data_IF_872801894265
#
_entry.id   IF_872801894265
#
_cell.length_a   1.000
_cell.length_b   1.000
_cell.length_c   1.000
_cell.angle_alpha   90.00
_cell.angle_beta   90.00
_cell.angle_gamma   90.00
#
_symmetry.space_group_name_H-M   'P 1'
#
loop_
_entity.id
_entity.type
_entity.pdbx_description
1 polymer ?
#
# COMPACT_ATOMS: atom_id res chain seq x y z
N UNK A 1 17.86 -34.88 20.32
CA UNK A 1 18.39 -35.88 19.41
C UNK A 1 17.34 -37.51 20.05
N UNK A 2 18.03 -37.86 21.44
CA UNK A 2 17.24 -38.82 22.27
C UNK A 2 16.00 -39.12 22.02
N UNK A 3 15.60 -37.98 22.47
CA UNK A 3 13.29 -38.09 22.13
C UNK A 3 13.04 -38.74 20.63
N UNK A 4 13.89 -37.94 19.51
CA UNK A 4 13.07 -38.36 18.38
C UNK A 4 13.69 -39.72 17.94
N UNK A 5 14.30 -40.00 18.70
CA UNK A 5 15.26 -41.73 17.93
C UNK A 5 14.23 -42.36 18.92
N UNK A 6 13.97 -41.93 20.03
CA UNK A 6 13.47 -43.03 20.95
C UNK A 6 11.98 -42.82 20.41
N UNK A 7 11.31 -42.01 19.97
CA UNK A 7 10.02 -41.85 19.40
C UNK A 7 9.77 -42.62 17.56
N UNK A 8 10.70 -42.54 17.19
CA UNK A 8 10.86 -43.28 15.47
C UNK A 8 10.81 -44.61 15.73
N UNK A 9 11.93 -45.10 16.56
CA UNK A 9 12.20 -46.75 16.89
C UNK A 9 10.97 -47.21 17.39
N UNK A 10 10.55 -46.78 18.73
CA UNK A 10 9.60 -47.26 19.65
C UNK A 10 8.05 -46.89 19.20
N UNK A 11 8.03 -45.99 19.23
CA UNK A 11 6.33 -46.04 18.10
C UNK A 11 6.00 -45.80 16.51
N UNK A 12 6.71 -44.89 16.05
CA UNK A 12 6.53 -44.83 14.58
C UNK A 12 6.90 -46.07 13.75
N UNK A 13 7.61 -46.91 14.12
CA UNK A 13 8.01 -48.35 13.70
C UNK A 13 7.57 -49.07 13.91
N UNK A 14 6.78 -48.93 14.92
CA UNK A 14 6.10 -50.61 15.41
C UNK A 14 4.22 -50.53 15.15
N UNK A 15 4.27 -48.87 14.78
CA UNK A 15 3.22 -49.14 13.73
C UNK A 15 2.52 -49.78 12.26
N UNK A 16 1.67 -50.21 12.19
CA UNK A 16 1.18 -51.32 11.44
C UNK A 16 1.14 -50.52 10.09
N UNK A 17 0.74 -49.02 10.27
CA UNK A 17 0.37 -48.19 8.89
C UNK A 17 1.46 -47.69 8.17
N UNK A 18 1.74 -48.48 7.39
CA UNK A 18 2.98 -48.77 5.91
C UNK A 18 1.99 -48.02 5.00
N UNK A 19 3.05 -47.31 3.94
CA UNK A 19 2.25 -46.63 2.57
C UNK A 19 3.33 -46.09 2.27
N UNK A 20 3.26 -45.60 0.95
CA UNK A 20 4.23 -44.59 0.40
C UNK A 20 3.84 -43.36 0.82
N UNK A 21 4.92 -42.43 0.90
CA UNK A 21 4.63 -41.00 1.51
C UNK A 21 4.53 -40.56 0.01
N UNK A 22 3.61 -39.79 -0.18
CA UNK A 22 3.38 -39.28 -1.05
C UNK A 22 4.42 -37.92 -1.11
N UNK A 23 5.03 -37.33 -0.11
CA UNK A 23 5.75 -35.84 -0.49
C UNK A 23 7.33 -36.58 -0.72
N UNK A 24 7.76 -37.69 0.06
CA UNK A 24 9.00 -38.53 0.20
C UNK A 24 9.30 -39.15 -1.36
N UNK A 25 8.35 -39.81 -1.85
CA UNK A 25 8.04 -41.23 -2.82
C UNK A 25 8.72 -42.50 -1.92
N UNK A 26 8.90 -42.72 -0.55
CA UNK A 26 9.36 -43.69 0.55
C UNK A 26 8.26 -44.35 0.72
N UNK A 27 8.31 -45.74 0.82
CA UNK A 27 7.54 -46.24 1.49
C UNK A 27 8.03 -46.06 3.67
N UNK A 28 7.14 -45.95 3.99
CA UNK A 28 7.37 -45.75 5.53
C UNK A 28 6.25 -45.61 6.34
N UNK A 29 6.13 -45.52 7.15
CA UNK A 29 5.01 -45.29 8.54
C UNK A 29 4.12 -44.25 8.07
N UNK A 30 3.09 -44.23 7.50
CA UNK A 30 2.24 -42.80 7.23
C UNK A 30 1.50 -42.53 8.70
N UNK A 31 0.90 -40.78 8.96
CA UNK A 31 0.16 -40.43 10.16
C UNK A 31 -1.61 -40.18 9.39
N UNK A 32 -2.29 -40.46 10.06
CA UNK A 32 -3.45 -40.23 10.05
C UNK A 32 -3.87 -38.67 10.97
N UNK A 33 -2.76 -38.82 11.78
CA UNK A 33 -2.28 -37.41 12.90
C UNK A 33 -1.37 -36.34 12.60
N UNK A 34 -1.95 -35.40 11.78
CA UNK A 34 -1.32 -34.52 11.49
C UNK A 34 -1.47 -33.28 12.44
N UNK A 35 -0.45 -32.13 12.66
CA UNK A 35 -0.26 -31.37 13.41
C UNK A 35 -1.82 -30.55 13.31
N UNK A 36 -2.38 -30.02 14.10
CA UNK A 36 -3.19 -28.80 14.40
C UNK A 36 -2.10 -27.67 14.73
N UNK A 37 -2.84 -26.65 14.70
CA UNK A 37 -2.46 -25.13 15.94
C UNK A 37 -1.46 -24.81 14.78
N UNK A 38 -1.15 -24.60 13.71
CA UNK A 38 0.00 -24.31 12.89
C UNK A 38 -0.08 -22.60 12.60
N UNK A 39 -1.21 -22.14 12.97
CA UNK A 39 -1.45 -20.70 13.05
C UNK A 39 -2.46 -20.74 14.56
N UNK A 40 -1.55 -20.27 15.14
CA UNK A 40 -2.48 -19.81 16.60
C UNK A 40 -3.77 -19.15 16.53
N UNK A 41 -3.83 -18.01 15.61
CA UNK A 41 -5.14 -17.60 15.17
C UNK A 41 -6.35 -18.20 15.38
N UNK A 42 -5.75 -19.65 14.59
CA UNK A 42 -7.35 -20.95 13.79
C UNK A 42 -7.26 -22.07 14.69
N UNK A 43 -6.77 -22.05 15.65
CA UNK A 43 -6.73 -22.65 17.40
C UNK A 43 -6.14 -24.23 16.62
N UNK A 44 -7.73 -24.94 16.29
CA UNK A 44 -6.91 -26.80 16.17
C UNK A 44 -7.35 -26.74 13.74
N UNK A 45 -6.84 -25.60 14.12
CA UNK A 45 -7.43 -26.21 12.08
C UNK A 45 -6.03 -26.72 11.79
N UNK A 46 -6.32 -27.38 10.26
CA UNK A 46 -5.16 -28.88 10.10
C UNK A 46 -5.14 -28.37 8.45
N UNK A 47 -3.85 -28.25 8.09
CA UNK A 47 -3.50 -28.28 6.24
C UNK A 47 -4.22 -29.98 6.32
N UNK A 48 -3.63 -30.78 6.78
CA UNK A 48 -3.66 -32.16 5.99
C UNK A 48 -5.15 -32.64 6.87
N UNK A 49 -6.27 -33.08 6.78
CA UNK A 49 -7.27 -33.94 7.60
C UNK A 49 -7.87 -34.88 7.06
N UNK A 50 -8.72 -36.05 7.35
CA UNK A 50 -8.98 -37.09 7.16
C UNK A 50 -9.82 -37.80 7.84
N UNK A 51 -10.04 -37.18 9.44
CA UNK A 51 -10.82 -37.54 10.38
C UNK A 51 -12.42 -37.65 10.54
N UNK A 52 -12.87 -37.47 9.15
CA UNK A 52 -14.42 -37.41 9.32
C UNK A 52 -14.94 -38.22 8.25
N UNK A 53 -15.57 -38.87 9.39
CA UNK A 53 -16.26 -40.26 8.98
C UNK A 53 -17.63 -39.99 8.63
N UNK A 54 -18.08 -39.09 9.00
CA UNK A 54 -19.58 -38.71 8.64
C UNK A 54 -20.29 -37.65 7.31
N UNK A 55 -19.02 -36.85 7.13
CA UNK A 55 -19.13 -36.06 5.98
C UNK A 55 -18.15 -36.87 4.58
N UNK A 56 -18.66 -36.02 3.66
CA UNK A 56 -18.02 -36.76 2.23
C UNK A 56 -16.23 -35.97 2.01
N UNK A 57 -15.53 -35.99 3.46
CA UNK A 57 -14.10 -35.25 2.72
C UNK A 57 -13.21 -36.47 2.10
N UNK A 58 -13.59 -37.49 2.13
CA UNK A 58 -12.93 -38.86 1.21
C UNK A 58 -13.81 -39.64 0.91
N UNK A 59 -15.12 -40.26 1.84
CA UNK A 59 -16.04 -40.65 1.32
C UNK A 59 -16.62 -40.43 0.14
N UNK A 60 -17.33 -40.90 -0.32
CA UNK A 60 -18.08 -41.26 -2.35
C UNK A 60 -16.84 -40.83 -2.87
N UNK A 61 -15.52 -41.25 -3.10
CA UNK A 61 -14.31 -41.35 -3.65
C UNK A 61 -13.57 -42.67 -2.88
N UNK A 62 -13.36 -42.80 -1.60
CA UNK A 62 -12.52 -43.61 -1.21
C UNK A 62 -13.04 -44.23 0.41
N UNK A 63 -13.35 -45.10 0.50
CA UNK A 63 -13.02 -45.41 1.73
C UNK A 63 -13.03 -45.32 2.88
N UNK A 64 -11.30 -45.05 3.00
CA UNK A 64 -10.43 -44.72 3.97
C UNK A 64 -9.64 -43.66 3.95
N UNK A 65 -9.42 -42.71 4.65
CA UNK A 65 -8.55 -41.27 4.11
C UNK A 65 -7.21 -41.90 3.53
N UNK A 66 -6.39 -42.97 3.99
CA UNK A 66 -5.39 -43.37 4.03
C UNK A 66 -4.89 -44.11 2.10
N UNK A 67 -6.29 -43.69 1.74
CA UNK A 67 -6.31 -44.46 -0.17
C UNK A 67 -6.48 -42.88 -0.87
N UNK A 68 -6.70 -42.19 -0.57
CA UNK A 68 -6.50 -40.68 -0.85
C UNK A 68 -5.14 -40.11 -0.90
N UNK A 69 -4.55 -40.27 0.10
CA UNK A 69 -3.26 -39.56 0.63
C UNK A 69 -3.07 -39.69 2.07
N UNK A 70 -1.11 -40.51 1.65
CA UNK A 70 -0.46 -41.06 2.76
C UNK A 70 0.71 -39.98 2.50
N UNK A 71 1.14 -39.58 4.01
CA UNK A 71 2.25 -39.06 4.49
C UNK A 71 3.12 -39.36 5.35
N UNK A 72 3.92 -39.52 5.28
CA UNK A 72 4.30 -39.82 6.57
C UNK A 72 4.82 -39.22 8.06
N UNK A 73 5.02 -39.93 8.97
CA UNK A 73 5.24 -38.94 10.02
C UNK A 73 6.13 -37.86 10.22
N UNK A 74 7.37 -38.03 9.76
CA UNK A 74 8.44 -37.24 9.80
C UNK A 74 8.20 -36.15 9.02
N UNK A 75 7.70 -36.57 7.34
CA UNK A 75 7.05 -35.34 6.37
C UNK A 75 6.46 -34.30 7.35
N UNK A 76 5.49 -34.92 7.68
CA UNK A 76 4.27 -34.40 8.22
C UNK A 76 4.80 -33.62 9.56
N UNK A 77 5.63 -33.88 10.08
CA UNK A 77 6.10 -33.16 11.18
C UNK A 77 7.32 -31.77 10.94
N UNK A 78 7.72 -32.28 9.79
CA UNK A 78 9.15 -31.17 9.52
C UNK A 78 7.92 -30.34 8.63
N UNK A 79 6.69 -30.09 7.58
CA UNK A 79 6.25 -29.53 7.25
C UNK A 79 5.90 -28.04 7.89
N UNK A 80 4.80 -28.80 8.54
CA UNK A 80 4.55 -28.41 9.82
C UNK A 80 4.18 -27.39 10.54
N UNK A 81 5.73 -28.31 11.41
CA UNK A 81 6.62 -27.32 11.97
C UNK A 81 7.27 -25.95 11.84
N UNK A 82 7.33 -26.41 10.20
CA UNK A 82 8.50 -25.35 9.20
C UNK A 82 7.14 -24.31 9.41
N UNK A 83 6.03 -24.81 8.81
CA UNK A 83 5.00 -23.63 8.65
C UNK A 83 4.84 -22.92 9.70
N UNK A 84 4.44 -23.53 11.03
CA UNK A 84 4.07 -23.00 12.29
C UNK A 84 5.41 -21.62 12.48
N UNK A 85 6.52 -22.03 12.24
CA UNK A 85 7.54 -21.20 12.87
C UNK A 85 7.44 -19.96 12.12
N UNK A 86 7.55 -20.32 10.19
CA UNK A 86 7.59 -19.30 9.09
C UNK A 86 6.31 -18.01 9.69
N UNK A 87 5.18 -18.60 10.09
CA UNK A 87 3.87 -17.81 10.07
C UNK A 87 4.28 -17.30 12.01
N UNK A 88 4.90 -17.85 12.65
CA UNK A 88 5.32 -16.87 13.78
C UNK A 88 6.52 -16.08 13.54
N UNK A 89 6.82 -15.75 12.58
CA UNK A 89 7.64 -14.51 12.60
C UNK A 89 7.34 -13.22 12.08
N UNK A 90 7.91 -12.20 12.31
CA UNK A 90 7.37 -10.98 12.02
C UNK A 90 7.42 -10.49 11.05
N UNK A 91 7.80 -11.09 9.73
CA UNK A 91 7.64 -11.42 8.62
C UNK A 91 6.30 -11.41 8.05
N UNK A 92 5.64 -12.36 9.09
CA UNK A 92 4.80 -12.76 8.18
C UNK A 92 3.55 -11.37 8.23
N UNK A 93 2.65 -11.21 7.34
CA UNK A 93 1.73 -10.64 7.07
C UNK A 93 0.65 -11.19 7.33
N UNK A 94 -0.30 -10.76 8.33
CA UNK A 94 -1.49 -11.12 9.42
C UNK A 94 -2.68 -10.14 9.09
N UNK A 95 -3.92 -10.95 9.26
CA UNK A 95 -4.91 -10.44 9.07
C UNK A 95 -6.08 -11.61 9.62
N UNK A 96 -6.51 -11.33 11.03
CA UNK A 96 -7.61 -12.82 11.77
C UNK A 96 -6.61 -13.95 11.74
N UNK A 97 -7.27 -14.67 10.79
CA UNK A 97 -6.65 -16.87 10.15
C UNK A 97 -5.67 -16.34 9.45
N UNK A 98 -6.13 -14.98 8.93
CA UNK A 98 -5.03 -14.88 7.08
C UNK A 98 -3.42 -15.12 7.80
N UNK A 99 -2.46 -15.47 7.36
CA UNK A 99 -1.22 -15.48 7.26
C UNK A 99 -0.46 -15.70 5.83
N UNK A 100 -0.05 -14.57 5.61
CA UNK A 100 0.83 -14.29 4.38
C UNK A 100 2.63 -14.62 4.34
N UNK A 101 3.15 -15.26 3.88
CA UNK A 101 4.23 -15.61 4.04
C UNK A 101 5.37 -15.92 2.87
N UNK A 102 6.36 -14.99 2.89
CA UNK A 102 7.39 -15.56 1.98
C UNK A 102 8.64 -15.28 2.88
N UNK A 103 9.14 -16.43 2.08
CA UNK A 103 10.51 -16.53 2.22
C UNK A 103 11.37 -17.61 1.24
N UNK A 104 12.73 -17.63 1.57
CA UNK A 104 13.84 -18.37 0.59
C UNK A 104 13.70 -20.04 1.22
N UNK A 105 14.06 -20.65 -0.04
CA UNK A 105 14.33 -21.69 0.20
C UNK A 105 15.53 -22.31 0.64
N UNK A 106 16.48 -22.06 1.77
CA UNK A 106 18.02 -22.28 1.69
C UNK A 106 17.94 -21.81 3.38
N UNK A 107 19.36 -22.23 3.63
CA UNK A 107 19.72 -21.70 4.77
C UNK A 107 19.16 -20.33 5.48
N UNK A 108 19.29 -19.37 4.38
CA UNK A 108 19.39 -18.21 4.90
C UNK A 108 17.48 -17.61 4.46
N UNK A 109 16.75 -17.89 5.30
CA UNK A 109 15.00 -18.04 4.81
C UNK A 109 14.77 -16.48 4.55
N UNK A 110 15.27 -15.33 5.41
CA UNK A 110 14.52 -13.94 5.10
C UNK A 110 14.67 -13.10 3.78
N UNK A 111 13.80 -12.54 3.38
CA UNK A 111 13.35 -11.88 2.39
C UNK A 111 13.08 -10.75 2.40
N UNK A 112 13.38 -9.52 1.39
CA UNK A 112 12.63 -8.42 1.82
C UNK A 112 10.82 -8.21 1.67
N UNK A 113 10.32 -7.72 3.11
CA UNK A 113 8.40 -7.77 2.61
C UNK A 113 8.18 -7.17 1.20
N UNK A 114 6.81 -7.68 1.22
CA UNK A 114 6.14 -7.59 -0.35
C UNK A 114 4.97 -6.18 0.63
N UNK A 115 4.84 -5.97 1.54
CA UNK A 115 4.01 -5.61 2.14
C UNK A 115 3.79 -3.97 2.52
N UNK A 116 5.27 -3.65 2.72
CA UNK A 116 5.54 -2.22 3.18
C UNK A 116 5.74 -1.46 2.07
N UNK A 117 5.39 0.21 2.86
CA UNK A 117 5.86 1.11 1.74
C UNK A 117 7.36 1.23 1.14
N UNK A 118 7.71 2.21 0.23
CA UNK A 118 9.01 1.96 -0.62
C UNK A 118 9.71 2.00 0.51
N UNK A 119 10.05 3.43 1.19
CA UNK A 119 10.72 3.72 2.43
C UNK A 119 11.01 2.46 3.34
N UNK A 120 10.25 2.10 3.94
CA UNK A 120 10.58 1.51 5.19
C UNK A 120 11.34 0.26 4.58
N UNK A 121 10.91 -0.93 2.96
CA UNK A 121 11.28 -1.59 2.45
C UNK A 121 13.15 -1.12 1.83
N UNK A 122 13.00 -0.04 1.33
CA UNK A 122 14.42 -0.10 1.43
C UNK A 122 15.21 0.74 2.27
N UNK A 123 14.98 0.83 3.52
CA UNK A 123 15.74 0.87 4.89
C UNK A 123 15.42 -0.35 5.79
N UNK A 124 15.41 -1.33 5.06
CA UNK A 124 15.35 -2.64 5.23
C UNK A 124 16.64 -3.39 4.96
N UNK A 125 17.14 -3.07 3.60
CA UNK A 125 17.46 -3.87 2.68
C UNK A 125 19.03 -3.21 2.40
N UNK A 126 19.12 -1.84 2.53
CA UNK A 126 20.16 -0.63 2.12
C UNK A 126 20.98 -1.09 3.43
N UNK A 127 22.42 -1.52 3.19
CA UNK A 127 23.50 -2.21 3.71
C UNK A 127 24.57 -1.55 4.26
N UNK A 128 24.36 -0.13 4.18
CA UNK A 128 25.34 0.73 4.60
C UNK A 128 24.69 1.99 5.12
N UNK A 129 24.88 2.78 6.12
CA UNK A 129 24.60 4.05 6.71
C UNK A 129 24.97 5.16 5.55
N UNK A 130 26.03 4.67 4.59
CA UNK A 130 26.52 6.01 3.72
C UNK A 130 25.94 5.91 2.48
N UNK A 131 25.05 4.84 2.06
CA UNK A 131 23.76 4.98 0.94
C UNK A 131 22.60 5.63 1.57
N UNK A 132 22.29 5.50 2.92
CA UNK A 132 21.20 6.12 3.41
C UNK A 132 21.47 7.56 3.55
N UNK A 133 22.82 7.91 4.08
CA UNK A 133 23.40 8.95 4.16
C UNK A 133 23.10 10.08 2.66
N UNK A 134 23.66 9.49 1.58
CA UNK A 134 23.73 9.62 0.07
C UNK A 134 22.83 10.10 -0.21
N UNK A 135 21.59 9.71 0.13
CA UNK A 135 20.03 9.81 -0.94
C UNK A 135 19.43 11.36 0.28
N UNK A 136 20.03 11.30 1.45
CA UNK A 136 19.55 12.66 2.23
C UNK A 136 20.19 13.91 1.53
N UNK A 137 21.37 13.99 1.31
CA UNK A 137 21.95 15.29 1.11
C UNK A 137 21.39 16.37 0.47
N UNK A 138 20.38 16.38 -0.55
CA UNK A 138 19.93 17.86 -1.54
C UNK A 138 18.87 17.58 -2.14
N UNK A 139 18.00 16.24 -1.74
CA UNK A 139 16.50 16.19 -2.53
C UNK A 139 15.34 16.48 -1.87
N UNK A 140 14.35 17.26 -2.76
CA UNK A 140 13.18 17.75 -1.83
C UNK A 140 12.27 16.74 -2.49
N UNK A 141 11.28 15.29 -1.79
CA UNK A 141 10.70 14.30 -1.71
C UNK A 141 12.14 13.30 -2.67
N UNK A 142 12.50 12.59 -2.14
CA UNK A 142 13.35 11.72 -2.64
C UNK A 142 12.65 10.26 -2.89
N UNK A 143 12.96 9.78 -4.35
CA UNK A 143 12.17 8.67 -4.91
C UNK A 143 12.89 7.38 -4.06
N UNK A 144 12.08 6.75 -3.55
CA UNK A 144 12.33 6.01 -2.65
C UNK A 144 11.87 4.38 -3.53
N UNK A 145 11.06 4.44 -4.34
CA UNK A 145 10.90 3.45 -5.28
C UNK A 145 12.18 3.43 -6.08
N UNK A 146 12.98 4.38 -6.76
CA UNK A 146 14.26 4.32 -7.44
C UNK A 146 15.04 4.01 -6.63
N UNK A 147 15.64 4.32 -5.38
CA UNK A 147 16.34 4.11 -4.52
C UNK A 147 16.23 2.63 -4.35
N UNK A 148 15.14 1.75 -4.06
CA UNK A 148 14.67 0.74 -3.59
C UNK A 148 15.32 -0.49 -4.76
N UNK A 149 14.99 -0.28 -5.97
CA UNK A 149 15.63 -0.61 -6.66
C UNK A 149 17.22 -0.62 -7.20
N UNK A 150 17.55 0.17 -7.04
CA UNK A 150 18.79 -0.29 -6.47
C UNK A 150 19.51 -0.44 -5.78
N UNK A 151 18.72 -0.58 -4.62
CA UNK A 151 19.41 -1.43 -3.22
C UNK A 151 18.88 -2.97 -3.83
N UNK A 152 18.27 -3.28 -4.25
CA UNK A 152 17.12 -4.87 -4.70
C UNK A 152 18.99 -5.35 -5.31
N UNK A 153 19.08 -4.51 -6.51
CA UNK A 153 20.31 -4.97 -8.04
C UNK A 153 21.26 -4.85 -6.37
N UNK A 154 21.84 -4.07 -5.93
CA UNK A 154 22.70 -4.25 -5.10
C UNK A 154 23.07 -5.09 -3.82
N UNK A 155 22.10 -5.27 -3.53
CA UNK A 155 22.00 -6.60 -1.97
C UNK A 155 21.92 -7.46 -2.21
N UNK A 156 22.84 -8.02 -4.04
CA UNK A 156 23.38 -9.25 -4.17
C UNK A 156 23.94 -9.57 -5.55
N UNK A 157 25.06 -7.85 -5.24
CA UNK A 157 26.68 -7.68 -6.59
C UNK A 157 27.57 -8.74 -5.30
N UNK A 158 27.40 -9.26 -4.35
CA UNK A 158 27.91 -10.62 -3.76
C UNK A 158 27.83 -12.05 -4.42
N UNK A 159 27.09 -12.13 -5.01
CA UNK A 159 27.17 -13.59 -6.18
C UNK A 159 26.21 -13.27 -6.99
N UNK A 160 26.05 -12.71 -8.34
CA UNK A 160 25.32 -12.52 -9.56
C UNK A 160 25.15 -14.96 -9.61
N UNK A 161 26.28 -15.42 -9.31
CA UNK A 161 26.18 -16.99 -9.82
C UNK A 161 25.33 -17.91 -8.50
N UNK A 162 25.01 -17.14 -7.62
CA UNK A 162 24.06 -17.39 -6.29
C UNK A 162 22.37 -17.23 -6.38
N UNK A 163 22.24 -16.24 -7.21
CA UNK A 163 21.18 -15.32 -7.28
C UNK A 163 19.87 -16.72 -8.01
N UNK A 164 20.26 -17.35 -8.87
CA UNK A 164 19.99 -18.58 -9.80
C UNK A 164 19.52 -19.09 -9.12
N UNK A 165 20.04 -19.54 -7.80
CA UNK A 165 19.64 -21.00 -7.02
C UNK A 165 18.89 -20.43 -6.05
N UNK A 166 18.78 -19.79 -5.94
CA UNK A 166 17.66 -19.11 -4.31
C UNK A 166 16.35 -19.11 -4.78
N UNK A 167 15.15 -20.07 -4.48
CA UNK A 167 14.22 -20.12 -4.61
C UNK A 167 13.75 -19.38 -3.45
N UNK A 168 12.61 -18.34 -3.84
CA UNK A 168 11.80 -17.84 -2.95
C UNK A 168 10.02 -18.14 -3.44
N UNK A 169 9.62 -18.92 -1.73
CA UNK A 169 8.48 -19.45 -1.90
C UNK A 169 7.24 -18.58 -1.58
N UNK A 170 6.04 -17.49 -1.67
CA UNK A 170 5.18 -17.00 -1.29
C UNK A 170 3.98 -17.99 -0.94
N UNK A 171 3.86 -17.79 0.62
CA UNK A 171 2.24 -18.63 0.39
C UNK A 171 1.62 -18.17 1.04
N UNK A 172 -0.35 -17.80 1.00
CA UNK A 172 -1.50 -17.11 1.73
C UNK A 172 -2.02 -18.46 2.34
N UNK A 173 -2.44 -18.56 3.48
CA UNK A 173 -2.82 -19.30 4.60
C UNK A 173 -4.38 -18.61 5.29
N UNK A 174 -5.45 -19.31 4.75
CA UNK A 174 -6.51 -18.80 6.02
C UNK A 174 -7.25 -20.39 6.50
N UNK A 175 -7.97 -19.80 7.85
CA UNK A 175 -9.17 -20.60 7.83
C UNK A 175 -10.72 -20.11 7.70
N UNK A 176 -11.85 -20.67 6.89
CA UNK A 176 -13.39 -19.94 6.90
C UNK A 176 -13.51 -20.10 8.12
N UNK A 177 -13.74 -20.39 9.29
CA UNK A 177 -14.08 -20.18 10.50
C UNK A 177 -12.99 -20.42 11.73
N UNK A 178 -13.55 -19.82 12.70
CA UNK A 178 -12.85 -19.99 14.12
C UNK A 178 -12.72 -21.39 14.72
N UNK A 179 -13.79 -22.26 14.33
CA UNK A 179 -14.28 -23.13 14.63
C UNK A 179 -13.63 -24.22 13.57
N UNK A 180 -13.17 -24.03 12.84
CA UNK A 180 -12.85 -25.01 11.33
C UNK A 180 -11.63 -25.71 11.85
N UNK A 181 -11.66 -26.66 11.71
CA UNK A 181 -10.78 -27.89 11.44
C UNK A 181 -9.74 -28.13 10.41
N UNK A 182 -9.80 -26.98 9.44
CA UNK A 182 -9.36 -27.23 8.05
C UNK A 182 -8.77 -25.50 8.00
N UNK A 183 -7.31 -25.65 7.38
CA UNK A 183 -6.59 -24.44 6.81
C UNK A 183 -6.59 -24.85 5.34
N UNK A 184 -6.40 -23.85 4.90
CA UNK A 184 -6.74 -23.73 3.45
C UNK A 184 -5.32 -23.32 3.14
N UNK A 185 -4.37 -23.79 1.91
CA UNK A 185 -3.57 -22.69 1.68
C UNK A 185 -4.62 -21.95 0.00
N UNK A 186 -4.67 -20.40 -0.20
CA UNK A 186 -5.36 -19.68 -0.74
C UNK A 186 -4.20 -19.53 -2.06
N UNK A 187 -3.57 -19.32 -1.43
CA UNK A 187 -2.04 -18.80 -2.40
C UNK A 187 -1.00 -19.73 -2.58
N UNK A 188 -0.32 -19.60 -3.55
CA UNK A 188 1.45 -20.64 -3.67
C UNK A 188 1.84 -20.15 -4.69
N UNK A 189 3.01 -19.53 -4.90
CA UNK A 189 4.06 -19.32 -5.43
C UNK A 189 5.56 -19.67 -5.63
N UNK A 190 5.79 -20.38 -6.20
CA UNK A 190 7.65 -20.20 -5.79
C UNK A 190 8.12 -19.51 -7.37
N UNK A 191 9.14 -18.92 -7.38
CA UNK A 191 9.90 -17.66 -7.55
C UNK A 191 11.61 -18.13 -7.54
N UNK A 192 12.38 -17.88 -8.77
CA UNK A 192 13.60 -17.41 -8.35
C UNK A 192 13.46 -15.96 -7.65
N UNK A 193 14.89 -15.80 -6.94
CA UNK A 193 15.28 -14.89 -6.00
C UNK A 193 15.25 -13.33 -6.98
N UNK A 194 15.54 -13.54 -7.87
CA UNK A 194 15.75 -12.12 -9.03
C UNK A 194 14.61 -11.94 -9.49
N UNK A 195 13.24 -13.04 -9.84
CA UNK A 195 11.81 -12.57 -10.08
C UNK A 195 11.12 -11.81 -8.80
N UNK A 196 11.57 -12.39 -7.78
CA UNK A 196 10.83 -12.20 -6.79
C UNK A 196 11.52 -10.22 -6.31
N UNK A 197 13.26 -10.00 -6.80
CA UNK A 197 13.11 -8.39 -6.52
C UNK A 197 12.58 -7.79 -7.69
N UNK A 198 12.63 -8.04 -8.94
CA UNK A 198 11.63 -7.77 -10.18
C UNK A 198 10.14 -7.29 -10.04
N UNK A 199 9.73 -8.33 -9.55
CA UNK A 199 7.88 -8.42 -9.29
C UNK A 199 7.91 -6.89 -7.74
N UNK A 200 8.78 -7.10 -7.06
CA UNK A 200 8.36 -6.06 -5.79
C UNK A 200 9.14 -4.51 -6.77
N UNK A 201 10.30 -4.49 -7.06
CA UNK A 201 10.50 -3.35 -8.23
C UNK A 201 9.58 -2.83 -9.14
N UNK A 202 8.77 -3.63 -9.89
CA UNK A 202 7.72 -3.29 -11.03
C UNK A 202 6.99 -3.01 -10.00
N UNK A 203 6.33 -3.22 -8.82
CA UNK A 203 5.30 -2.88 -7.88
C UNK A 203 5.76 -1.53 -7.77
N UNK A 204 6.44 -0.96 -6.89
CA UNK A 204 6.86 0.02 -6.02
C UNK A 204 7.15 0.58 -7.47
N UNK A 205 7.44 1.09 -8.59
CA UNK A 205 7.92 1.89 -9.39
C UNK A 205 7.03 2.09 -10.34
N UNK A 206 5.73 1.04 -10.85
CA UNK A 206 4.69 1.25 -11.44
C UNK A 206 3.44 2.09 -10.53
N UNK A 207 3.35 1.83 -9.25
CA UNK A 207 2.28 2.08 -8.22
C UNK A 207 2.91 3.24 -6.90
N UNK A 208 3.89 4.26 -7.41
CA UNK A 208 4.55 5.24 -6.77
C UNK A 208 4.11 6.58 -6.91
N UNK A 209 3.82 7.38 -6.02
CA UNK A 209 3.25 8.60 -5.73
C UNK A 209 3.75 9.24 -4.40
N UNK A 210 3.34 10.72 -4.25
CA UNK A 210 3.95 11.04 -2.92
C UNK A 210 2.68 10.20 -1.89
N UNK A 211 3.58 9.91 -0.82
CA UNK A 211 3.44 9.07 0.42
C UNK A 211 3.80 9.78 1.31
N UNK A 212 2.99 10.07 2.58
CA UNK A 212 3.54 10.96 3.97
C UNK A 212 4.18 10.13 4.27
N UNK A 213 5.26 10.57 5.29
CA UNK A 213 6.23 9.54 6.35
C UNK A 213 5.35 9.02 7.43
N UNK A 214 5.87 7.64 7.83
CA UNK A 214 5.19 7.41 8.84
C UNK A 214 6.21 7.71 10.32
N UNK A 215 5.50 7.58 11.83
CA UNK A 215 6.54 7.89 12.48
C UNK A 215 7.90 8.14 12.56
N UNK A 216 9.01 8.40 12.49
CA UNK A 216 10.10 8.03 13.09
C UNK A 216 10.68 7.29 14.44
N UNK A 217 11.66 7.16 15.02
CA UNK A 217 12.33 6.48 15.88
C UNK A 217 11.97 7.03 17.59
N UNK A 218 11.27 8.06 17.36
CA UNK A 218 11.42 9.08 18.53
C UNK A 218 9.43 8.73 18.64
N UNK A 219 8.76 8.21 17.67
CA UNK A 219 7.34 8.16 17.27
C UNK A 219 6.46 9.43 16.99
N UNK A 220 7.64 10.16 16.31
CA UNK A 220 7.18 11.59 16.25
C UNK A 220 6.87 11.81 14.36
N UNK A 221 5.66 12.29 13.64
CA UNK A 221 5.13 12.20 12.61
C UNK A 221 5.98 13.38 11.70
N UNK A 222 6.73 12.76 10.72
CA UNK A 222 7.35 13.56 9.85
C UNK A 222 6.01 14.37 8.98
N UNK A 223 6.62 15.48 8.54
CA UNK A 223 5.35 16.55 7.68
C UNK A 223 5.11 16.26 6.56
N UNK A 224 5.98 15.41 6.25
CA UNK A 224 6.79 15.90 4.69
C UNK A 224 6.49 14.02 3.93
N UNK A 225 6.76 14.06 2.81
CA UNK A 225 6.44 13.20 1.53
C UNK A 225 7.56 12.42 1.46
N UNK A 226 7.89 11.57 0.49
CA UNK A 226 8.76 10.81 0.10
C UNK A 226 7.71 10.35 -1.49
N UNK A 227 8.01 9.82 -2.76
CA UNK A 227 8.06 9.20 -3.90
C UNK A 227 8.01 7.48 -3.46
N UNK A 228 7.03 6.57 -3.91
CA UNK A 228 7.42 5.65 -3.59
C UNK A 228 5.41 4.94 -3.52
N UNK A 229 5.69 3.51 -4.06
CA UNK A 229 4.46 2.91 -3.19
C UNK A 229 4.05 3.04 -2.41
N UNK A 230 2.52 2.95 -1.60
CA UNK A 230 2.08 2.96 -0.22
C UNK A 230 2.28 1.29 0.27
N UNK A 231 1.67 1.12 1.72
CA UNK A 231 2.26 -0.06 2.03
C UNK A 231 0.67 -0.41 2.09
N UNK A 232 0.51 -1.66 1.90
CA UNK A 232 -0.58 -2.34 1.77
C UNK A 232 -1.84 -2.01 2.45
N UNK A 233 -1.14 -1.92 3.67
CA UNK A 233 -2.31 -1.35 4.57
C UNK A 233 -2.77 0.30 4.33
N UNK A 234 -2.03 1.36 4.18
CA UNK A 234 -2.72 2.62 3.07
C UNK A 234 -3.51 2.35 2.01
N UNK A 235 -3.13 1.55 1.52
CA UNK A 235 -4.04 0.98 0.34
C UNK A 235 -5.74 0.39 0.81
N UNK A 236 -4.87 -0.80 1.66
CA UNK A 236 -6.18 -0.93 2.55
C UNK A 236 -7.71 -0.16 3.12
N UNK A 237 -7.01 0.81 4.10
CA UNK A 237 -7.45 2.22 4.33
C UNK A 237 -8.20 2.96 3.08
N UNK A 238 -7.45 3.23 2.31
CA UNK A 238 -7.85 3.84 0.82
C UNK A 238 -9.36 3.40 0.36
N UNK A 239 -8.89 1.79 0.24
CA UNK A 239 -10.20 1.04 -0.64
C UNK A 239 -11.39 0.55 0.35
N UNK A 240 -11.16 0.38 1.83
CA UNK A 240 -12.15 0.07 2.94
C UNK A 240 -12.47 0.96 3.43
N UNK A 241 -11.63 1.86 4.12
CA UNK A 241 -12.03 2.73 5.09
C UNK A 241 -10.88 2.38 6.62
N UNK A 242 -11.65 3.02 7.28
CA UNK A 242 -11.37 2.36 9.04
C UNK A 242 -12.38 1.37 9.25
N UNK A 243 -11.96 0.35 10.43
CA UNK A 243 -12.82 -0.74 10.96
C UNK A 243 -13.77 0.26 11.74
N UNK A 244 -15.40 -0.40 11.54
CA UNK A 244 -16.00 -0.03 12.57
C UNK A 244 -15.90 -0.31 14.06
N UNK A 245 -15.51 -1.52 14.40
CA UNK A 245 -15.00 -1.76 15.71
C UNK A 245 -14.13 -2.83 15.87
N UNK A 246 -13.79 -3.03 17.31
CA UNK A 246 -11.89 -3.64 17.03
C UNK A 246 -12.31 -5.61 16.67
N UNK A 247 -13.83 -5.94 16.99
CA UNK A 247 -13.94 -6.98 16.91
C UNK A 247 -15.07 -7.21 14.99
N UNK A 248 -15.04 -5.86 14.25
CA UNK A 248 -15.65 -6.60 13.19
C UNK A 248 -14.89 -7.46 11.91
N UNK A 249 -15.65 -8.89 12.14
CA UNK A 249 -15.62 -9.86 11.51
C UNK A 249 -15.84 -9.77 9.78
N UNK A 250 -16.72 -8.64 9.21
CA UNK A 250 -17.16 -8.33 8.30
C UNK A 250 -16.38 -7.75 7.55
N UNK A 251 -15.53 -6.83 8.07
CA UNK A 251 -14.43 -6.21 7.73
C UNK A 251 -13.32 -7.01 7.28
N UNK A 252 -12.67 -7.53 8.51
CA UNK A 252 -11.79 -8.74 8.23
C UNK A 252 -11.70 -9.42 7.00
N UNK A 253 -13.00 -9.96 6.34
CA UNK A 253 -13.21 -10.85 5.39
C UNK A 253 -12.81 -9.93 4.36
N UNK A 254 -13.06 -8.69 4.20
CA UNK A 254 -12.97 -7.78 3.25
C UNK A 254 -11.18 -7.69 2.93
N UNK A 255 -10.64 -7.34 4.17
CA UNK A 255 -9.30 -7.28 4.23
C UNK A 255 -8.66 -8.19 3.70
N UNK A 256 -9.24 -9.39 4.04
CA UNK A 256 -7.84 -10.87 3.98
C UNK A 256 -8.35 -10.97 2.17
N UNK A 257 -9.30 -10.66 1.66
CA UNK A 257 -9.68 -10.73 0.09
C UNK A 257 -9.06 -9.42 -0.74
N UNK A 258 -8.96 -8.65 -0.19
CA UNK A 258 -7.93 -6.98 -0.66
C UNK A 258 -6.63 -7.67 -0.24
N UNK A 259 -6.36 -8.50 0.20
CA UNK A 259 -4.48 -8.85 0.51
C UNK A 259 -4.10 -9.59 -1.02
N UNK A 260 -5.06 -10.80 -0.51
CA UNK A 260 -5.17 -11.67 -1.65
C UNK A 260 -4.69 -11.50 -2.79
N UNK A 261 -5.80 -10.14 -3.15
CA UNK A 261 -6.01 -9.66 -4.22
C UNK A 261 -4.67 -8.67 -4.88
N UNK A 262 -3.66 -8.43 -4.18
CA UNK A 262 -2.80 -7.32 -3.92
C UNK A 262 -1.78 -8.16 -4.20
N UNK A 263 -1.69 -9.60 -3.42
CA UNK A 263 -0.51 -10.23 -3.87
C UNK A 263 -0.36 -10.81 -5.38
N UNK A 264 -1.84 -11.00 -5.87
CA UNK A 264 -1.73 -11.31 -7.31
C UNK A 264 -1.09 -10.46 -8.39
N UNK A 265 -1.65 -9.11 -7.85
CA UNK A 265 -1.26 -7.86 -8.96
C UNK A 265 0.15 -7.56 -8.73
N UNK A 266 0.74 -7.85 -7.06
CA UNK A 266 2.46 -8.27 -7.06
C UNK A 266 2.80 -8.83 -7.77
N UNK A 267 2.64 -10.15 -7.25
CA UNK A 267 3.50 -11.49 -7.86
C UNK A 267 3.26 -11.88 -9.27
N UNK A 268 1.57 -11.89 -9.53
CA UNK A 268 1.17 -12.61 -10.62
C UNK A 268 1.40 -11.68 -11.86
N UNK A 269 1.14 -10.40 -11.56
CA UNK A 269 1.36 -9.18 -12.40
C UNK A 269 -0.42 -8.83 -12.91
N UNK A 270 -0.88 -9.76 -12.08
CA UNK A 270 -2.39 -9.02 -12.32
C UNK A 270 -2.50 -7.54 -12.30
N UNK A 271 -3.37 -7.37 -13.36
CA UNK A 271 -4.27 -6.07 -13.20
C UNK A 271 -4.96 -5.64 -12.05
N UNK A 272 -4.77 -4.36 -11.53
CA UNK A 272 -5.46 -4.11 -10.22
C UNK A 272 -7.07 -3.62 -10.63
N UNK A 273 -8.04 -4.03 -9.54
CA UNK A 273 -9.06 -3.99 -9.76
C UNK A 273 -9.47 -2.52 -9.98
N UNK A 274 -10.47 -2.28 -10.75
CA UNK A 274 -11.26 -0.95 -11.22
C UNK A 274 -11.82 -0.69 -9.85
N UNK A 275 -13.29 -1.74 -9.20
CA UNK A 275 -13.75 -1.60 -8.15
C UNK A 275 -12.64 -1.15 -7.43
N UNK A 276 -11.66 -1.54 -6.39
CA UNK A 276 -10.67 -0.86 -6.07
C UNK A 276 -10.47 0.42 -5.92
N UNK A 277 -9.89 1.04 -6.93
CA UNK A 277 -9.47 2.21 -7.69
C UNK A 277 -10.61 3.06 -7.66
N UNK A 278 -12.01 2.81 -8.02
CA UNK A 278 -12.81 3.73 -8.19
C UNK A 278 -13.21 3.70 -6.07
N UNK A 279 -13.46 2.90 -5.75
CA UNK A 279 -13.84 3.12 -3.84
C UNK A 279 -12.59 3.82 -3.04
N UNK A 280 -11.10 3.71 -3.49
CA UNK A 280 -10.57 4.46 -3.27
C UNK A 280 -10.55 6.13 -3.71
N UNK A 281 -10.99 6.50 -4.70
CA UNK A 281 -11.56 7.53 -5.51
C UNK A 281 -12.15 8.53 -4.82
N UNK A 282 -13.47 7.56 -4.23
CA UNK A 282 -14.90 7.90 -3.69
C UNK A 282 -13.99 8.21 -2.49
N UNK A 283 -13.36 7.76 -1.77
CA UNK A 283 -12.95 7.93 -0.59
C UNK A 283 -12.29 9.06 -0.35
N UNK A 284 -10.79 9.59 -1.51
CA UNK A 284 -9.50 10.51 -0.99
C UNK A 284 -10.78 12.10 -1.47
N UNK A 285 -12.28 11.89 -2.36
CA UNK A 285 -12.89 12.92 -2.56
C UNK A 285 -13.68 13.09 -1.13
N UNK A 286 -13.30 12.62 -0.30
CA UNK A 286 -14.54 13.07 0.79
C UNK A 286 -13.52 12.74 2.27
N UNK A 287 -12.75 14.21 2.04
CA UNK A 287 -12.07 14.37 3.55
C UNK A 287 -12.64 14.15 4.58
N UNK A 288 -14.16 14.72 4.72
CA UNK A 288 -14.48 14.94 6.27
C UNK A 288 -14.33 13.22 7.45
N UNK A 289 -15.00 12.40 5.48
CA UNK A 289 -14.86 11.04 6.33
C UNK A 289 -13.91 10.66 6.69
N UNK A 290 -12.49 11.29 7.21
CA UNK A 290 -11.31 11.11 7.59
C UNK A 290 -10.75 11.96 8.58
N UNK A 291 -11.59 12.65 9.05
CA UNK A 291 -11.15 13.82 9.83
C UNK A 291 -10.94 13.08 11.11
N UNK A 292 -10.11 13.14 11.93
CA UNK A 292 -9.85 12.85 13.21
C UNK A 292 -9.93 13.88 14.12
N UNK A 293 -11.22 13.94 14.10
CA UNK A 293 -11.87 15.67 15.56
C UNK A 293 -11.02 15.26 16.74
N UNK A 294 -10.71 14.73 17.43
CA UNK A 294 -9.66 14.21 18.63
C UNK A 294 -8.58 14.59 18.60
N UNK A 295 -7.55 14.91 17.14
CA UNK A 295 -6.54 14.97 17.31
C UNK A 295 -6.14 16.22 18.05
N UNK A 296 -4.73 15.95 18.43
CA UNK A 296 -4.28 17.25 19.76
C UNK A 296 -3.69 18.38 18.69
N UNK A 297 -3.27 17.89 17.24
CA UNK A 297 -2.91 18.54 16.32
C UNK A 297 -3.36 18.75 14.81
N UNK A 298 -3.44 20.16 14.17
CA UNK A 298 -3.55 19.81 12.75
C UNK A 298 -2.96 18.35 11.79
N UNK A 299 -1.74 18.33 11.95
CA UNK A 299 -1.59 17.01 11.42
C UNK A 299 -2.04 15.91 11.74
N UNK A 300 -1.85 15.27 12.68
CA UNK A 300 -2.81 14.33 13.25
C UNK A 300 -4.54 14.26 12.27
N UNK A 301 -5.15 15.63 12.54
CA UNK A 301 -6.65 15.50 12.30
C UNK A 301 -6.57 15.13 10.49
N UNK A 302 -5.91 15.45 10.44
CA UNK A 302 -5.92 15.07 8.54
C UNK A 302 -5.21 14.11 8.00
N UNK A 303 -4.42 12.96 8.93
CA UNK A 303 -3.18 12.28 8.55
C UNK A 303 -3.81 11.16 7.80
N UNK A 304 -5.49 10.92 8.50
CA UNK A 304 -5.60 9.35 7.42
C UNK A 304 -6.14 9.85 6.47
N UNK A 305 -6.75 11.26 5.60
CA UNK A 305 -6.77 11.48 4.48
C UNK A 305 -5.46 12.04 4.09
N UNK A 306 -4.28 12.25 4.27
CA UNK A 306 -3.21 12.00 3.53
C UNK A 306 -2.57 10.67 3.09
N UNK A 307 -2.88 9.86 4.03
CA UNK A 307 -2.68 8.69 3.82
C UNK A 307 -3.02 8.30 2.40
N UNK A 308 -4.48 8.06 2.84
CA UNK A 308 -5.81 7.87 1.73
C UNK A 308 -5.53 8.61 0.34
N UNK A 309 -5.28 10.16 0.76
CA UNK A 309 -5.43 10.71 -0.87
C UNK A 309 -3.86 10.02 -1.44
N UNK A 310 -2.86 10.17 -1.13
CA UNK A 310 -1.27 9.39 -1.29
C UNK A 310 -1.28 7.85 -1.81
N UNK A 311 -1.86 6.93 -1.11
CA UNK A 311 -2.28 5.46 -1.51
C UNK A 311 -3.19 5.87 -3.06
N UNK A 312 -4.80 6.47 -2.68
CA UNK A 312 -5.25 6.48 -3.83
C UNK A 312 -4.35 7.08 -5.11
N UNK A 313 -3.82 7.98 -5.14
CA UNK A 313 -2.67 8.67 -6.56
C UNK A 313 -2.43 7.11 -6.95
N UNK A 314 -1.29 7.15 -5.89
CA UNK A 314 -0.77 5.65 -6.55
C UNK A 314 -1.57 4.48 -7.21
N UNK A 315 -2.69 4.57 -6.69
CA UNK A 315 -3.45 3.20 -7.63
C UNK A 315 -4.30 3.56 -8.52
N UNK A 316 -4.50 5.42 -9.02
CA UNK A 316 -4.65 5.57 -9.93
C UNK A 316 -3.67 5.51 -11.20
N UNK A 317 -2.90 5.67 -10.86
CA UNK A 317 -1.22 6.00 -11.33
C UNK A 317 -1.05 4.14 -12.06
N UNK A 318 -1.10 3.44 -10.86
CA UNK A 318 -1.00 1.73 -11.28
C UNK A 318 -2.69 1.56 -12.21
N UNK A 319 -3.69 2.30 -12.24
CA UNK A 319 -4.99 1.57 -13.22
C UNK A 319 -4.32 2.50 -14.32
N UNK A 320 -3.70 3.36 -14.64
CA UNK A 320 -4.09 4.06 -16.14
C UNK A 320 -2.72 3.40 -16.51
N UNK A 321 -1.58 2.60 -15.92
CA UNK A 321 -0.14 1.89 -16.22
C UNK A 321 -1.01 0.28 -16.63
N UNK A 322 -1.65 0.04 -16.00
CA UNK A 322 -2.35 -1.15 -16.46
C UNK A 322 -3.50 -1.66 -17.81
N UNK A 323 -4.08 -0.35 -17.74
CA UNK A 323 -5.33 -0.41 -18.81
C UNK A 323 -5.22 0.60 -19.46
N UNK A 324 -4.60 1.50 -19.61
CA UNK A 324 -4.47 3.10 -21.07
C UNK A 324 -2.75 2.56 -21.34
N UNK A 325 -2.02 2.00 -20.33
CA UNK A 325 -0.31 2.29 -20.77
C UNK A 325 0.09 3.04 -20.44
N UNK A 326 -0.60 4.17 -20.13
CA UNK A 326 -0.39 6.21 -19.42
C UNK A 326 0.45 5.73 -18.62
N UNK A 327 1.99 6.21 -18.55
CA UNK A 327 2.62 6.62 -17.21
C UNK A 327 2.40 8.21 -16.86
N UNK A 328 2.13 8.16 -15.65
CA UNK A 328 1.77 9.58 -15.07
C UNK A 328 2.79 10.08 -14.46
N UNK A 329 3.99 11.69 -14.71
CA UNK A 329 5.03 11.76 -14.19
C UNK A 329 4.14 12.15 -12.72
N UNK A 330 4.59 11.35 -11.74
CA UNK A 330 4.83 12.11 -10.06
C UNK A 330 4.59 13.76 -9.95
N UNK A 331 5.65 14.51 -10.56
CA UNK A 331 6.08 15.54 -10.56
C UNK A 331 4.69 16.51 -11.42
N UNK A 332 4.52 17.83 -11.05
CA UNK A 332 3.59 18.55 -11.67
C UNK A 332 3.89 18.72 -13.14
N UNK A 333 2.69 18.14 -14.08
CA UNK A 333 2.49 18.08 -15.87
C UNK A 333 1.86 19.68 -15.59
N UNK A 334 2.77 20.70 -16.10
CA UNK A 334 2.05 22.06 -16.26
C UNK A 334 1.59 22.11 -17.62
N UNK A 335 1.84 21.18 -18.82
CA UNK A 335 1.07 21.53 -20.15
C UNK A 335 0.14 20.68 -20.33
N UNK A 336 -0.12 19.42 -19.25
CA UNK A 336 -1.34 18.63 -19.48
C UNK A 336 -2.79 18.85 -19.65
N UNK A 337 -3.41 19.00 -20.62
CA UNK A 337 -4.55 19.50 -21.24
C UNK A 337 -5.90 18.33 -20.43
N UNK A 338 -6.25 17.58 -20.00
CA UNK A 338 -6.96 16.77 -19.33
C UNK A 338 -7.92 17.41 -18.35
N UNK A 339 -9.15 17.50 -18.79
CA UNK A 339 -10.02 18.46 -17.87
C UNK A 339 -10.13 18.00 -16.31
N UNK A 340 -10.33 16.88 -16.22
CA UNK A 340 -9.89 16.38 -14.95
C UNK A 340 -8.93 16.92 -13.88
N UNK A 341 -7.80 16.59 -14.21
CA UNK A 341 -6.13 17.15 -14.47
C UNK A 341 -6.14 18.70 -13.76
N UNK A 342 -6.67 19.43 -14.98
CA UNK A 342 -6.69 20.80 -14.84
C UNK A 342 -7.65 21.03 -13.93
N UNK A 343 -8.70 20.74 -13.71
CA UNK A 343 -9.86 20.97 -12.25
C UNK A 343 -9.06 20.35 -10.91
N UNK A 344 -8.30 19.22 -10.97
CA UNK A 344 -7.18 19.30 -10.02
C UNK A 344 -6.78 20.32 -9.24
N UNK A 345 -5.64 20.70 -10.10
CA UNK A 345 -4.72 21.93 -10.52
C UNK A 345 -5.38 23.08 -10.07
N UNK A 346 -6.49 23.69 -10.59
CA UNK A 346 -7.47 24.38 -9.98
C UNK A 346 -7.71 24.70 -8.45
N UNK A 347 -8.42 23.51 -7.80
CA UNK A 347 -8.45 23.21 -6.33
C UNK A 347 -7.61 23.48 -5.80
N UNK A 348 -6.84 23.09 -5.94
CA UNK A 348 -4.58 22.61 -5.41
C UNK A 348 -4.71 24.52 -5.02
N UNK A 349 -4.68 25.11 -6.25
CA UNK A 349 -4.56 26.65 -5.93
C UNK A 349 -5.75 27.63 -4.83
N UNK A 350 -6.76 26.95 -5.02
CA UNK A 350 -7.72 27.79 -4.14
C UNK A 350 -7.29 26.80 -2.77
N UNK A 351 -7.09 25.72 -2.37
CA UNK A 351 -6.54 25.17 -0.87
C UNK A 351 -5.17 25.87 -0.47
N UNK A 352 -4.49 26.38 -2.00
CA UNK A 352 -3.18 27.23 -1.09
C UNK A 352 -3.40 28.67 -0.90
N UNK A 353 -4.30 29.17 -1.30
CA UNK A 353 -4.87 31.05 -1.54
C UNK A 353 -5.11 31.22 0.11
N UNK A 354 -6.21 30.12 0.29
CA UNK A 354 -6.98 30.42 1.41
C UNK A 354 -5.90 29.53 2.68
N UNK A 355 -5.29 29.08 2.73
CA UNK A 355 -4.21 28.31 3.58
C UNK A 355 -3.11 29.49 3.85
N UNK A 356 -2.50 30.15 2.38
CA UNK A 356 -1.44 31.73 3.10
C UNK A 356 -2.39 32.78 3.62
N UNK A 357 -3.45 33.21 3.06
CA UNK A 357 -3.97 34.07 3.68
C UNK A 357 -4.73 34.19 5.07
N UNK A 358 -5.23 33.01 5.30
CA UNK A 358 -5.19 32.64 6.75
C UNK A 358 -3.64 32.33 7.60
N UNK A 359 -2.33 31.89 6.83
CA UNK A 359 -1.14 31.69 7.75
C UNK A 359 -0.59 33.18 7.78
N UNK A 360 -0.98 34.60 7.10
CA UNK A 360 -0.64 35.79 7.39
C UNK A 360 -1.04 36.61 7.97
N UNK A 361 -2.70 35.93 8.81
CA UNK A 361 -3.10 36.76 9.57
C UNK A 361 -2.92 36.70 11.14
N UNK A 362 -2.59 35.34 11.29
CA UNK A 362 -1.84 34.99 12.62
C UNK A 362 -0.71 34.16 12.41
N UNK A 363 0.15 34.49 12.69
CA UNK A 363 1.53 33.48 12.22
C UNK A 363 1.33 32.62 13.19
N UNK A 364 0.96 33.11 14.54
CA UNK A 364 1.22 32.02 15.76
C UNK A 364 0.26 31.06 16.10
N UNK A 365 -1.28 31.12 15.38
CA UNK A 365 -2.18 30.35 15.15
C UNK A 365 -2.66 29.26 14.70
N UNK A 366 -1.96 28.36 14.65
CA UNK A 366 -2.41 26.67 13.81
C UNK A 366 -3.71 26.96 13.38
N UNK A 367 -4.41 27.47 12.59
CA UNK A 367 -5.85 27.21 12.25
C UNK A 367 -6.51 25.63 11.78
N UNK A 368 -6.73 24.78 12.16
CA UNK A 368 -6.99 23.40 12.37
C UNK A 368 -8.52 23.56 11.10
N UNK A 369 -8.78 24.20 10.78
CA UNK A 369 -9.93 24.56 10.25
C UNK A 369 -9.17 24.16 8.83
N UNK A 370 -10.03 23.35 8.14
CA UNK A 370 -10.05 22.34 6.17
C UNK A 370 -10.15 24.51 5.73
N UNK A 371 -9.64 24.00 4.75
CA UNK A 371 -9.97 25.30 3.80
C UNK A 371 -11.44 25.15 2.92
N UNK A 372 -11.93 25.81 2.22
CA UNK A 372 -13.41 25.93 1.43
C UNK A 372 -12.91 24.79 0.00
N UNK A 373 -11.84 24.87 -0.20
CA UNK A 373 -11.59 23.66 -1.20
C UNK A 373 -11.31 22.46 -0.08
N UNK A 374 -10.91 22.14 0.42
CA UNK A 374 -11.31 20.72 1.34
C UNK A 374 -12.76 20.54 1.56
N UNK A 375 -13.21 21.41 1.93
CA UNK A 375 -14.50 21.07 2.03
C UNK A 375 -15.49 20.70 1.20
N UNK A 376 -15.28 21.61 0.11
CA UNK A 376 -16.48 21.52 -0.89
C UNK A 376 -15.77 20.89 -1.73
N UNK A 377 -14.70 19.35 -1.56
CA UNK A 377 -14.15 18.86 -2.19
C UNK A 377 -14.49 17.49 -2.98
N UNK A 378 -15.58 17.41 -1.96
CA UNK A 378 -16.72 16.13 -2.45
C UNK A 378 -17.83 16.58 -3.75
N UNK A 379 -18.31 17.85 -3.23
CA UNK A 379 -19.65 18.56 -4.61
C UNK A 379 -17.98 19.07 -5.38
N UNK A 380 -17.32 19.37 -5.51
CA UNK A 380 -16.24 19.36 -6.92
C UNK A 380 -16.17 18.58 -7.13
N UNK A 381 -15.78 17.15 -6.86
CA UNK A 381 -15.76 16.23 -8.00
C UNK A 381 -17.15 15.83 -8.86
N UNK A 382 -18.32 16.38 -8.10
CA UNK A 382 -19.14 16.02 -8.86
C UNK A 382 -19.87 16.81 -9.70
N UNK A 383 -19.64 17.80 -9.53
CA UNK A 383 -19.99 19.16 -9.83
C UNK A 383 -19.06 20.27 -10.17
N UNK A 384 -17.90 19.72 -10.42
CA UNK A 384 -16.22 20.73 -11.27
C UNK A 384 -17.08 22.46 -11.32
N UNK A 385 -17.45 22.98 -12.47
CA UNK A 385 -17.78 24.21 -12.79
C UNK A 385 -18.06 24.88 -11.98
N UNK A 386 -19.25 24.05 -11.68
CA UNK A 386 -20.80 24.93 -10.78
C UNK A 386 -20.03 25.20 -9.14
N UNK A 387 -19.05 24.07 -8.91
CA UNK A 387 -18.60 24.32 -8.06
C UNK A 387 -17.16 25.39 -7.46
N UNK A 388 -16.78 25.58 -8.55
CA UNK A 388 -15.41 26.37 -8.89
C UNK A 388 -15.92 27.39 -8.77
N UNK A 389 -16.71 27.36 -9.40
CA UNK A 389 -17.34 29.26 -9.90
C UNK A 389 -17.85 29.58 -8.66
N UNK A 390 -18.73 28.86 -7.54
CA UNK A 390 -18.60 29.28 -6.43
C UNK A 390 -17.89 29.71 -5.62
N UNK A 391 -16.85 28.69 -5.32
CA UNK A 391 -15.49 28.58 -4.77
C UNK A 391 -14.59 30.27 -4.85
N UNK A 392 -14.53 30.41 -6.11
CA UNK A 392 -13.72 31.28 -6.69
C UNK A 392 -13.85 32.46 -6.33
N UNK A 393 -15.47 32.91 -6.65
CA UNK A 393 -16.32 34.58 -6.62
C UNK A 393 -16.71 34.70 -4.97
N UNK A 394 -17.07 33.38 -4.46
CA UNK A 394 -17.54 33.91 -3.12
C UNK A 394 -16.84 33.59 -1.80
N UNK A 395 -16.23 32.24 -2.15
CA UNK A 395 -15.52 31.66 -0.93
C UNK A 395 -13.55 32.13 -1.07
N UNK A 396 -13.28 32.38 -1.84
CA UNK A 396 -11.60 32.83 -2.00
C UNK A 396 -11.44 34.43 -1.98
N UNK A 397 -13.03 35.17 -2.75
CA UNK A 397 -12.60 36.74 -2.87
C UNK A 397 -12.14 37.33 -1.40
N UNK A 398 -12.70 37.20 -0.37
CA UNK A 398 -12.12 37.63 0.96
C UNK A 398 -10.88 37.19 1.49
N UNK A 399 -9.80 36.01 1.31
CA UNK A 399 -8.87 35.73 0.89
C UNK A 399 -7.95 36.17 0.23
N UNK A 400 -8.01 36.58 -1.12
CA UNK A 400 -7.62 37.32 -2.55
C UNK A 400 -7.42 38.76 -1.95
N UNK A 401 -8.33 39.11 -1.84
CA UNK A 401 -8.77 40.83 -1.10
C UNK A 401 -7.07 41.04 0.34
N UNK A 402 -7.68 39.64 1.07
CA UNK A 402 -6.75 39.94 1.98
C UNK A 402 -5.02 39.95 1.78
N UNK A 403 -5.07 38.88 0.96
CA UNK A 403 -3.46 38.66 0.35
C UNK A 403 -3.06 39.79 -0.69
N UNK A 404 -2.50 40.67 -0.11
CA UNK A 404 -1.72 42.15 -0.69
C UNK A 404 -0.13 41.22 -1.34
N UNK A 405 -0.80 40.92 -2.65
CA UNK A 405 -0.14 39.94 -3.35
C UNK A 405 -0.61 38.79 -3.78
N UNK A 406 -1.80 38.66 -4.07
CA UNK A 406 -2.99 37.21 -4.73
C UNK A 406 -2.22 37.35 -6.55
N UNK A 407 -2.01 38.25 -6.59
CA UNK A 407 -1.67 38.26 -8.72
C UNK A 407 -0.74 36.90 -8.96
N UNK A 408 0.07 36.44 -8.08
CA UNK A 408 0.84 35.37 -8.63
C UNK A 408 -0.44 33.90 -8.76
N UNK A 409 -1.03 33.71 -7.73
CA UNK A 409 -2.33 33.06 -7.85
C UNK A 409 -3.19 33.20 -8.93
N UNK A 410 -3.80 34.48 -8.79
CA UNK A 410 -4.48 34.93 -9.85
C UNK A 410 -3.84 34.05 -11.71
N UNK A 411 -2.69 34.77 -11.62
CA UNK A 411 -2.01 34.58 -12.75
C UNK A 411 -2.05 32.82 -13.01
N UNK A 412 -1.61 32.24 -11.81
CA UNK A 412 -1.95 30.58 -12.04
C UNK A 412 -3.25 29.98 -12.82
N UNK A 413 -3.93 30.45 -12.14
CA UNK A 413 -5.60 30.10 -12.34
C UNK A 413 -5.93 30.54 -14.04
N UNK A 414 -5.18 31.79 -14.55
CA UNK A 414 -5.24 31.99 -15.44
C UNK A 414 -4.60 30.60 -16.10
N UNK A 415 -3.37 30.69 -16.00
CA UNK A 415 -2.62 29.70 -17.09
C UNK A 415 -3.01 28.55 -16.78
N UNK A 416 -3.52 27.87 -15.80
CA UNK A 416 -4.64 26.29 -15.87
C UNK A 416 -5.61 26.60 -16.65
N UNK A 417 -6.58 27.56 -16.81
CA UNK A 417 -7.59 27.75 -17.68
C UNK A 417 -7.50 27.97 -18.75
N UNK A 418 -6.37 28.25 -19.38
CA UNK A 418 -5.97 28.68 -20.70
C UNK A 418 -5.26 27.09 -21.43
N UNK A 419 -5.33 26.20 -20.68
CA UNK A 419 -5.14 24.89 -21.25
C UNK A 419 -6.56 23.82 -21.42
N UNK A 420 -7.46 24.50 -20.83
CA UNK A 420 -8.45 23.90 -20.99
C UNK A 420 -8.81 23.91 -22.92
N UNK A 421 -9.12 22.67 -23.90
CA UNK A 421 -9.16 22.65 -24.76
C UNK A 421 -10.30 23.48 -25.84
N UNK A 422 -11.17 23.69 -24.70
CA UNK A 422 -12.43 25.37 -25.46
C UNK A 422 -13.28 25.54 -23.94
N UNK A 423 -14.15 26.49 -24.07
CA UNK A 423 -15.12 26.73 -22.90
C UNK A 423 -15.83 25.69 -22.60
N UNK A 424 -16.20 24.75 -24.17
CA UNK A 424 -17.25 23.72 -22.95
C UNK A 424 -16.32 22.66 -22.13
N UNK A 425 -15.63 22.55 -22.52
CA UNK A 425 -14.90 21.39 -21.85
C UNK A 425 -14.61 22.17 -20.33
N UNK A 426 -14.61 23.63 -20.17
CA UNK A 426 -14.23 24.16 -19.02
C UNK A 426 -15.60 24.29 -17.99
N UNK A 427 -16.66 24.48 -18.66
CA UNK A 427 -18.15 24.59 -18.25
C UNK A 427 -18.90 23.13 -18.11
N UNK A 428 -18.21 22.78 -18.66
CA UNK A 428 -19.18 20.99 -18.13
C UNK A 428 -18.46 20.61 -17.08
N UNK A 429 -20.24 20.42 -16.36
CA UNK A 429 -20.39 20.04 -14.97
C UNK A 429 -20.51 18.36 -14.67
N UNK A 430 -19.69 17.55 -15.77
CA UNK A 430 -19.54 16.65 -15.57
C UNK A 430 -19.06 15.51 -14.24
N UNK A 431 -18.98 14.71 -14.12
CA UNK A 431 -18.23 13.80 -12.44
C UNK A 431 -17.04 13.89 -13.06
N UNK A 432 -15.69 14.17 -12.30
CA UNK A 432 -14.16 14.31 -12.49
C UNK A 432 -14.31 12.82 -12.22
N UNK A 433 -12.97 12.15 -12.92
CA UNK A 433 -12.52 10.75 -12.66
C UNK A 433 -11.07 11.25 -11.44
N UNK A 434 -10.43 9.85 -11.21
CA UNK A 434 -9.69 9.97 -10.54
C UNK A 434 -8.21 10.88 -11.00
N UNK A 435 -8.01 11.08 -12.45
CA UNK A 435 -7.07 12.15 -12.90
C UNK A 435 -6.68 13.89 -12.29
N UNK A 436 -8.20 14.44 -11.75
CA UNK A 436 -8.03 15.15 -10.70
C UNK A 436 -7.38 15.05 -9.17
N UNK A 437 -7.16 13.91 -8.41
CA UNK A 437 -6.85 13.91 -7.13
C UNK A 437 -4.97 13.71 -7.97
N UNK A 438 -4.46 13.48 -9.15
CA UNK A 438 -3.52 13.57 -9.42
C UNK A 438 -3.01 14.62 -9.60
N UNK A 439 -3.42 15.70 -10.45
CA UNK A 439 -3.36 16.99 -10.61
C UNK A 439 -3.90 17.84 -9.51
N UNK A 440 -4.32 17.60 -8.75
CA UNK A 440 -4.23 18.20 -7.04
C UNK A 440 -3.50 17.84 -6.48
N UNK A 441 -2.66 16.53 -6.14
CA UNK A 441 -1.68 17.04 -5.69
C UNK A 441 -0.23 16.99 -5.99
N UNK A 442 -0.11 16.96 -7.31
CA UNK A 442 1.11 17.09 -7.90
C UNK A 442 1.35 18.90 -7.66
N UNK A 443 0.05 19.64 -8.00
CA UNK A 443 0.02 20.78 -8.16
C UNK A 443 0.59 21.49 -5.82
N UNK A 444 -0.57 20.81 -5.50
CA UNK A 444 -0.36 20.87 -4.15
C UNK A 444 1.51 21.14 -3.30
N UNK A 445 1.98 19.83 -4.34
CA UNK A 445 3.64 19.68 -3.79
C UNK A 445 4.16 20.60 -4.20
N UNK A 446 4.05 21.41 -5.74
CA UNK A 446 4.87 22.18 -6.02
C UNK A 446 4.39 23.62 -5.49
N UNK A 447 3.24 23.87 -4.87
CA UNK A 447 2.31 24.94 -4.34
C UNK A 447 3.69 25.05 -3.06
N UNK A 448 4.18 24.08 -2.42
CA UNK A 448 4.36 24.19 -1.03
C UNK A 448 6.09 23.90 -1.55
N UNK A 449 6.58 23.58 -3.25
CA UNK A 449 8.37 23.38 -2.86
C UNK A 449 8.78 24.96 -3.06
N UNK A 450 7.69 25.80 -3.65
CA UNK A 450 8.74 27.09 -3.67
C UNK A 450 7.63 28.59 -3.09
N UNK A 451 8.06 28.87 -1.69
CA UNK A 451 7.66 29.22 -0.81
C UNK A 451 8.28 30.96 -0.82
N UNK A 452 9.46 30.91 -1.87
CA UNK A 452 10.54 32.00 -2.11
C UNK A 452 9.61 33.31 -3.04
N UNK A 453 8.82 32.64 -3.68
CA UNK A 453 7.87 33.01 -4.52
C UNK A 453 5.90 33.55 -4.28
N UNK A 454 6.06 32.79 -2.94
CA UNK A 454 4.82 33.06 -2.13
C UNK A 454 4.39 34.26 -1.24
N UNK A 455 5.76 34.62 -0.67
CA UNK A 455 6.21 36.16 -0.46
C UNK A 455 6.12 37.35 -1.03
N UNK A 456 5.32 37.87 -1.52
CA UNK A 456 4.66 39.02 -2.45
C UNK A 456 5.21 39.83 -1.75
N UNK A 457 5.90 40.68 -1.38
CA UNK A 457 6.60 41.74 -0.12
C UNK A 457 7.98 41.64 -0.69
N UNK A 458 8.61 42.91 -1.31
CA UNK A 458 9.70 43.83 -1.54
C UNK A 458 11.15 42.87 -2.60
N UNK A 459 11.06 43.44 -3.83
CA UNK A 459 12.06 44.58 -4.21
C UNK A 459 11.62 45.06 -5.34
N UNK A 460 10.90 46.65 -4.68
CA UNK A 460 10.93 48.10 -5.81
C UNK A 460 11.91 48.97 -4.57
N UNK A 461 12.69 49.26 -4.26
CA UNK A 461 13.55 49.80 -4.11
C UNK A 461 14.57 50.24 -5.31
N UNK A 462 14.12 51.18 -5.62
CA UNK A 462 15.41 51.92 -6.39
C UNK A 462 16.83 51.99 -6.16
N UNK A 463 17.77 51.44 -6.73
CA UNK A 463 19.16 51.41 -7.19
C UNK A 463 18.89 52.88 -7.94
N UNK A 464 18.85 54.18 -7.34
CA UNK A 464 19.06 55.27 -7.71
C UNK A 464 20.51 55.98 -6.79
N UNK A 465 21.28 56.04 -7.67
CA UNK A 465 22.27 56.91 -7.01
C UNK A 465 23.89 55.81 -6.73
N UNK A 466 24.86 56.33 -7.68
CA UNK A 466 25.66 57.03 -7.80
C UNK A 466 26.89 56.77 -7.12
#
# INVERSE_FOLDING_TARGET
EAWIDFYRNEDIAKRETQGICYITGNNSTYTQKHSKSINRASGNAKLITGNDDINFTFRGRFEEPSQAVTVSYEASQKAHQTLRWLISKPSCYRCDSQAIIAWAISSIPDVPNFYDDSYNIYNAVAQTDQEKLTLAENVIYIDYANALKKALHSYGVSSKLRKHVRRIAIMATDTTTKKAGRMSITYYRELSEDEYEERIDNWHNTCKWYQPFGKDADGVYKSDYFIGAPAIERITLAVLGKRRSHKDTSYNKLVKNLREQLVHCIFDGERIPASMVIAAINRASNPFALENTGAKNNSDCWRDWKYVLGATCALIKRYYHDYKKEDFAVELETERRDREYLYGRLLAVADKIESSARYKQDKTKKDDRATNAIRYMTVFSQHPFRTWNMLFTQQLNPYIQQLNGAGWYLNQIEDIKQLFEDSKAFESDAPLDGRYLLGFFAQRQKLRKDPKKNNGGKDNDLDKKD
#
